data_IF_164526872977
#
_entry.id   IF_164526872977
#
_cell.length_a   1.000
_cell.length_b   1.000
_cell.length_c   1.000
_cell.angle_alpha   90.00
_cell.angle_beta   90.00
_cell.angle_gamma   90.00
#
_symmetry.space_group_name_H-M   'P 1'
#
loop_
_entity.id
_entity.type
_entity.pdbx_description
1 polymer ?
#
# COMPACT_ATOMS: atom_id res chain seq x y z
N UNK A 1 -6.08 21.67 -12.94
CA UNK A 1 -6.49 20.24 -12.62
C UNK A 1 -6.40 19.60 -11.18
N UNK A 2 -7.18 18.91 -10.69
CA UNK A 2 -7.59 18.58 -9.52
C UNK A 2 -5.71 17.86 -9.10
N UNK A 3 -4.99 17.81 -7.90
CA UNK A 3 -3.66 17.16 -7.41
C UNK A 3 -4.03 15.87 -7.46
N UNK A 4 -4.88 15.34 -7.28
CA UNK A 4 -5.36 13.83 -7.76
C UNK A 4 -5.13 13.65 -9.12
N UNK A 5 -5.68 14.08 -10.00
CA UNK A 5 -6.04 13.75 -11.33
C UNK A 5 -4.60 14.37 -11.44
N UNK A 6 -3.56 14.87 -11.48
CA UNK A 6 -2.27 14.97 -11.60
C UNK A 6 -1.62 13.90 -11.35
N UNK A 7 -1.89 13.59 -10.50
CA UNK A 7 -0.75 12.28 -9.81
C UNK A 7 -0.98 10.63 -10.79
N UNK A 8 -2.64 10.55 -10.89
CA UNK A 8 -2.90 9.63 -11.68
C UNK A 8 -2.17 9.69 -13.03
N UNK A 9 -2.45 11.02 -13.73
CA UNK A 9 -1.64 11.03 -14.72
C UNK A 9 0.18 10.79 -14.83
N UNK A 10 0.64 11.48 -14.17
CA UNK A 10 2.03 11.39 -13.65
C UNK A 10 2.43 9.91 -13.39
N UNK A 11 1.51 9.11 -12.53
CA UNK A 11 2.11 7.54 -12.48
C UNK A 11 1.92 6.71 -13.75
N UNK A 12 0.49 7.06 -14.00
CA UNK A 12 -0.59 5.63 -14.38
C UNK A 12 -0.77 6.18 -16.23
N UNK A 13 0.01 7.28 -16.41
CA UNK A 13 -0.53 7.14 -18.39
C UNK A 13 0.13 6.18 -18.65
N UNK A 14 -0.28 5.26 -19.96
CA UNK A 14 0.13 4.50 -20.72
C UNK A 14 1.52 4.58 -21.35
N UNK A 15 1.37 5.91 -22.41
CA UNK A 15 3.04 6.27 -23.14
C UNK A 15 3.55 7.45 -22.04
N UNK A 16 2.90 7.99 -20.77
CA UNK A 16 4.19 8.86 -20.26
C UNK A 16 3.65 8.78 -19.24
N UNK A 17 3.67 8.04 -18.55
CA UNK A 17 3.13 7.82 -17.09
C UNK A 17 4.48 7.11 -16.52
N UNK A 18 5.19 7.44 -15.17
CA UNK A 18 5.92 6.96 -14.74
C UNK A 18 6.01 4.75 -14.48
N UNK A 19 5.01 4.42 -14.29
CA UNK A 19 4.67 2.92 -14.24
C UNK A 19 4.78 2.48 -15.34
N UNK A 20 4.08 3.46 -16.77
CA UNK A 20 3.76 2.94 -18.14
C UNK A 20 4.81 2.54 -18.77
N UNK A 21 6.33 2.83 -19.20
CA UNK A 21 6.65 2.57 -19.74
C UNK A 21 8.14 1.98 -19.37
N UNK A 22 8.31 2.03 -17.72
CA UNK A 22 9.75 1.72 -17.71
C UNK A 22 9.55 0.90 -16.20
N UNK A 23 10.78 0.07 -15.72
CA UNK A 23 10.63 -0.11 -14.76
C UNK A 23 11.71 0.53 -13.43
N UNK A 24 10.53 1.02 -12.25
CA UNK A 24 11.38 2.05 -11.65
C UNK A 24 11.77 1.02 -10.46
N UNK A 25 11.54 -0.31 -9.96
CA UNK A 25 11.88 -0.79 -8.86
C UNK A 25 13.68 -1.62 -8.84
N UNK A 26 13.91 -1.92 -7.98
CA UNK A 26 15.74 -2.25 -7.53
C UNK A 26 16.51 -1.26 -7.69
N UNK A 27 17.65 -2.03 -8.00
CA UNK A 27 18.98 -1.22 -7.52
C UNK A 27 19.18 -0.38 -8.95
N UNK A 28 18.55 -0.56 -9.77
CA UNK A 28 18.32 0.24 -10.60
C UNK A 28 17.56 1.45 -11.00
N UNK A 29 16.24 1.37 -10.32
CA UNK A 29 15.21 2.11 -10.34
C UNK A 29 15.66 3.08 -9.33
N UNK A 30 14.29 3.74 -8.93
CA UNK A 30 14.45 5.04 -8.14
C UNK A 30 13.96 4.26 -6.79
N UNK A 31 13.27 3.44 -6.70
CA UNK A 31 12.72 2.75 -5.32
C UNK A 31 13.48 1.38 -5.03
N UNK A 32 13.76 1.39 -3.75
CA UNK A 32 13.78 0.23 -3.14
C UNK A 32 13.06 -0.10 -2.21
N UNK A 33 11.43 -1.24 -2.38
CA UNK A 33 10.37 -1.62 -1.74
C UNK A 33 10.69 -2.49 -0.73
N UNK A 34 9.61 -2.64 0.13
CA UNK A 34 10.30 -4.21 1.59
C UNK A 34 10.65 -4.83 0.98
N UNK A 35 9.91 -5.46 -0.39
CA UNK A 35 10.17 -7.16 -1.03
C UNK A 35 11.43 -6.80 -1.77
N UNK A 36 11.66 -5.67 -2.20
CA UNK A 36 13.41 -6.19 -3.23
C UNK A 36 14.44 -6.11 -2.02
N UNK A 37 14.41 -5.52 -0.97
CA UNK A 37 14.92 -5.47 0.62
C UNK A 37 15.84 -6.81 0.50
N UNK A 38 14.96 -7.61 0.76
CA UNK A 38 14.92 -9.25 0.95
C UNK A 38 13.48 -9.96 1.31
N UNK A 39 14.17 -10.88 1.12
CA UNK A 39 13.11 -12.22 1.01
C UNK A 39 12.52 -12.50 2.46
N UNK A 40 12.96 -12.10 3.55
CA UNK A 40 12.62 -11.86 5.05
C UNK A 40 11.12 -11.39 4.69
N UNK A 41 11.07 -10.13 4.12
CA UNK A 41 9.80 -9.49 4.48
C UNK A 41 8.59 -10.30 4.27
N UNK A 42 8.54 -11.27 2.19
CA UNK A 42 7.79 -11.75 1.92
C UNK A 42 7.37 -13.11 3.02
N UNK A 43 8.38 -13.99 3.48
CA UNK A 43 8.31 -14.89 4.03
C UNK A 43 7.54 -14.78 5.54
N UNK A 44 7.82 -13.30 6.18
CA UNK A 44 7.26 -12.94 7.20
C UNK A 44 5.81 -12.28 6.86
N UNK A 45 5.51 -12.17 5.86
CA UNK A 45 3.71 -12.01 5.26
C UNK A 45 3.20 -13.27 4.97
N UNK A 46 4.13 -13.97 4.43
CA UNK A 46 3.17 -15.13 4.15
C UNK A 46 3.10 -15.68 5.68
N UNK A 47 3.34 -15.99 6.38
CA UNK A 47 3.36 -16.55 7.74
C UNK A 47 2.29 -15.93 8.82
N UNK A 48 1.99 -14.41 8.15
CA UNK A 48 0.98 -14.01 9.05
C UNK A 48 -0.09 -14.59 8.17
N UNK A 49 -0.09 -14.45 6.66
CA UNK A 49 -1.17 -14.81 5.89
C UNK A 49 -1.97 -16.33 6.40
N UNK A 50 -0.66 -17.13 6.40
CA UNK A 50 -1.13 -18.14 7.02
C UNK A 50 -1.51 -18.57 8.72
N UNK A 51 -1.22 -17.73 9.25
CA UNK A 51 -1.93 -17.70 10.29
C UNK A 51 -3.25 -17.04 10.26
N UNK A 52 -3.73 -16.43 9.08
CA UNK A 52 -5.22 -15.76 9.17
C UNK A 52 -6.14 -16.23 8.32
N UNK A 53 -5.30 -17.40 7.36
CA UNK A 53 -5.63 -18.49 6.55
C UNK A 53 -6.74 -20.08 7.74
N UNK A 54 -5.26 -19.96 8.63
CA UNK A 54 -6.02 -21.05 9.71
C UNK A 54 -7.12 -20.62 10.67
N UNK A 55 -7.21 -19.71 11.37
CA UNK A 55 -7.78 -18.93 11.97
C UNK A 55 -9.13 -18.39 11.33
N UNK A 56 -9.01 -18.43 9.81
CA UNK A 56 -10.68 -18.40 9.16
C UNK A 56 -11.20 -19.34 8.91
N UNK A 57 -10.51 -21.06 9.70
CA UNK A 57 -11.28 -22.46 9.41
C UNK A 57 -10.34 -23.23 8.00
N UNK A 58 -9.52 -22.82 7.67
CA UNK A 58 -8.70 -23.72 7.00
C UNK A 58 -9.59 -23.69 5.57
N UNK A 59 -10.17 -22.78 4.45
CA UNK A 59 -10.81 -22.82 3.28
C UNK A 59 -9.93 -23.55 2.34
N UNK A 60 -10.70 -24.50 1.68
CA UNK A 60 -9.70 -25.00 0.59
C UNK A 60 -9.12 -24.34 -0.81
N UNK A 61 -8.60 -24.51 -1.57
CA UNK A 61 -7.91 -23.84 -2.50
C UNK A 61 -8.71 -23.22 -3.35
N UNK A 62 -10.11 -24.28 -3.75
CA UNK A 62 -11.04 -23.87 -4.58
C UNK A 62 -11.55 -22.65 -4.31
N UNK A 63 -11.88 -22.65 -2.39
CA UNK A 63 -13.34 -22.05 -2.19
C UNK A 63 -12.60 -20.28 -1.73
N UNK A 64 -11.36 -19.98 -2.00
CA UNK A 64 -10.46 -18.89 -1.91
C UNK A 64 -10.07 -18.41 -2.91
N UNK A 65 -9.57 -17.28 -2.80
CA UNK A 65 -8.33 -16.70 -4.06
C UNK A 65 -7.12 -15.78 -2.55
N UNK A 66 -6.55 -15.53 -3.52
CA UNK A 66 -5.13 -14.91 -2.91
C UNK A 66 -5.36 -13.52 -3.99
N UNK A 67 -4.95 -12.68 -3.52
CA UNK A 67 -4.81 -11.31 -4.24
C UNK A 67 -3.59 -10.25 -3.63
N UNK A 68 -3.54 -9.62 -4.92
CA UNK A 68 -2.53 -8.46 -4.48
C UNK A 68 -3.11 -7.41 -5.04
N UNK A 69 -2.61 -6.10 -4.87
CA UNK A 69 -3.38 -4.71 -5.25
C UNK A 69 -1.52 -4.32 -5.46
N UNK A 70 -1.45 -3.85 -6.83
CA UNK A 70 0.17 -3.00 -7.38
C UNK A 70 1.43 -4.17 -7.05
N UNK A 71 1.29 -5.05 -7.49
CA UNK A 71 2.31 -6.66 -7.07
C UNK A 71 3.61 -6.32 -8.05
N UNK A 72 3.18 -4.87 -9.05
CA UNK A 72 4.80 -4.61 -9.61
C UNK A 72 5.24 -5.96 -10.20
N UNK A 73 6.41 -6.04 -9.75
CA UNK A 73 7.34 -6.98 -10.80
C UNK A 73 7.25 -8.40 -10.36
N UNK A 74 6.09 -8.93 -8.85
CA UNK A 74 6.05 -9.93 -8.31
C UNK A 74 6.65 -10.29 -7.60
N UNK A 75 7.82 -9.66 -7.22
CA UNK A 75 8.66 -9.79 -5.94
C UNK A 75 7.93 -10.21 -4.44
N UNK A 76 7.05 -9.66 -4.02
CA UNK A 76 6.43 -9.89 -2.73
C UNK A 76 5.81 -11.29 -3.14
N UNK A 77 4.89 -11.32 -4.13
CA UNK A 77 3.86 -12.65 -4.50
C UNK A 77 4.93 -13.85 -4.46
N UNK A 78 5.55 -13.72 -5.03
CA UNK A 78 6.95 -14.81 -5.50
C UNK A 78 7.10 -15.78 -4.26
N UNK A 79 7.86 -14.58 -3.23
CA UNK A 79 8.27 -15.01 -1.92
C UNK A 79 7.80 -15.54 -1.04
N UNK A 80 6.04 -14.94 -1.07
CA UNK A 80 5.13 -15.48 -0.06
C UNK A 80 4.59 -17.12 -0.70
N UNK A 81 4.32 -17.65 -1.93
CA UNK A 81 4.51 -18.35 -2.86
C UNK A 81 5.32 -19.44 -1.89
N UNK A 82 6.35 -19.31 -2.50
CA UNK A 82 7.87 -19.79 -1.97
C UNK A 82 7.14 -20.66 -0.32
N UNK A 83 7.07 -19.58 0.23
CA UNK A 83 6.87 -19.94 1.71
C UNK A 83 5.49 -20.80 2.08
N UNK A 84 4.58 -20.08 1.46
CA UNK A 84 2.65 -20.90 1.24
C UNK A 84 3.18 -22.71 0.87
N UNK A 85 3.81 -22.92 -0.46
CA UNK A 85 4.39 -24.50 -0.44
C UNK A 85 5.02 -25.14 0.68
N UNK A 86 5.48 -24.39 1.24
CA UNK A 86 6.44 -25.44 2.43
C UNK A 86 5.37 -25.10 3.94
N UNK A 87 4.60 -23.83 4.29
CA UNK A 87 3.53 -23.79 5.26
C UNK A 87 1.99 -24.36 5.25
N UNK A 88 1.76 -23.63 3.94
CA UNK A 88 0.25 -23.92 3.84
C UNK A 88 0.13 -24.25 2.55
N UNK A 89 0.25 -25.29 2.28
CA UNK A 89 -0.02 -25.70 0.98
C UNK A 89 -1.42 -25.35 -0.52
N UNK A 90 -2.58 -25.17 0.79
CA UNK A 90 -3.62 -24.65 0.20
C UNK A 90 -4.09 -23.28 -0.48
N UNK A 91 -2.81 -21.99 0.46
CA UNK A 91 -2.62 -21.13 0.24
C UNK A 91 -2.35 -21.09 -1.25
N UNK A 92 -0.80 -21.43 -1.51
CA UNK A 92 -0.41 -21.76 -2.52
C UNK A 92 -0.56 -22.38 -3.76
N UNK A 93 -1.89 -23.16 -3.73
CA UNK A 93 -3.09 -23.74 -4.65
C UNK A 93 -3.75 -22.83 -4.63
N UNK A 94 -4.01 -21.67 -4.08
CA UNK A 94 -5.48 -21.18 -4.65
C UNK A 94 -5.20 -20.13 -5.43
N UNK A 95 -6.50 -19.54 -6.70
CA UNK A 95 -6.00 -18.47 -7.47
C UNK A 95 -5.72 -17.33 -7.27
N UNK A 96 -4.49 -16.98 -8.17
CA UNK A 96 -4.13 -15.89 -7.54
C UNK A 96 -4.53 -14.66 -8.34
N UNK A 97 -4.84 -13.50 -8.05
CA UNK A 97 -5.75 -12.42 -8.67
C UNK A 97 -4.60 -10.70 -8.27
N UNK A 98 -4.71 -10.39 -9.10
CA UNK A 98 -3.84 -9.15 -9.43
C UNK A 98 -4.28 -7.89 -9.80
N UNK A 99 -4.57 -6.55 -8.77
CA UNK A 99 -4.58 -5.75 -9.88
C UNK A 99 -3.29 -4.37 -9.72
N UNK A 100 -3.48 -4.74 -10.95
CA UNK A 100 -2.25 -3.86 -11.61
C UNK A 100 -2.18 -2.93 -13.29
N UNK A 101 -2.07 -2.14 -13.15
CA UNK A 101 -2.73 -1.34 -14.08
C UNK A 101 -1.37 -0.99 -15.12
N UNK A 102 -0.16 -1.26 -15.17
CA UNK A 102 0.70 -1.37 -16.09
C UNK A 102 0.88 -2.66 -17.03
N UNK A 103 0.61 -2.89 -18.10
CA UNK A 103 0.60 -3.36 -19.04
C UNK A 103 2.32 -4.54 -19.15
N UNK A 104 3.15 -3.13 -18.76
CA UNK A 104 4.57 -3.91 -18.70
C UNK A 104 5.22 -4.30 -17.56
N UNK A 105 4.22 -4.27 -16.47
CA UNK A 105 4.39 -4.95 -15.26
C UNK A 105 3.78 -6.21 -15.51
N UNK A 106 2.26 -6.21 -15.57
CA UNK A 106 1.87 -7.50 -15.55
C UNK A 106 2.32 -8.44 -16.69
N UNK A 107 3.19 -8.06 -17.35
CA UNK A 107 4.25 -8.91 -18.12
C UNK A 107 5.45 -9.95 -17.82
N UNK A 108 5.94 -8.55 -16.90
CA UNK A 108 7.53 -8.93 -16.02
C UNK A 108 6.48 -9.80 -14.69
N UNK A 109 5.70 -9.32 -14.22
CA UNK A 109 4.91 -10.87 -13.05
C UNK A 109 4.80 -11.93 -13.84
N UNK A 110 3.36 -11.93 -14.60
CA UNK A 110 3.46 -13.02 -15.05
C UNK A 110 4.78 -14.13 -15.51
N UNK A 111 6.12 -13.59 -15.96
CA UNK A 111 7.28 -14.05 -15.90
C UNK A 111 7.71 -14.33 -15.07
N UNK A 112 7.47 -13.34 -13.70
CA UNK A 112 8.29 -13.88 -12.12
C UNK A 112 7.76 -14.59 -11.51
N UNK A 113 6.64 -15.33 -11.87
CA UNK A 113 5.67 -16.01 -11.11
C UNK A 113 4.90 -17.35 -11.51
N UNK A 114 5.64 -17.31 -12.58
CA UNK A 114 5.64 -18.41 -13.42
C UNK A 114 6.00 -20.28 -12.32
N UNK A 115 4.97 -20.94 -12.78
CA UNK A 115 4.42 -21.72 -13.50
C UNK A 115 2.93 -21.14 -12.69
N UNK A 116 2.62 -20.33 -12.16
CA UNK A 116 1.77 -19.87 -11.51
C UNK A 116 0.91 -19.08 -12.40
N UNK A 117 -0.47 -19.05 -12.97
CA UNK A 117 -1.07 -18.22 -14.19
C UNK A 117 -1.81 -17.00 -13.44
N UNK A 118 -1.60 -15.99 -13.81
CA UNK A 118 -2.27 -14.64 -12.45
C UNK A 118 -3.47 -14.49 -13.65
N UNK A 119 -4.49 -14.72 -12.78
CA UNK A 119 -5.81 -13.25 -13.27
C UNK A 119 -5.62 -11.35 -12.96
N UNK A 120 -5.36 -11.23 -13.97
CA UNK A 120 -5.64 -9.88 -13.85
C UNK A 120 -6.98 -9.31 -13.78
N UNK A 121 -7.37 -8.06 -12.87
CA UNK A 121 -8.50 -7.43 -12.33
C UNK A 121 -8.69 -6.12 -13.59
N UNK A 122 -9.39 -6.07 -13.67
CA UNK A 122 -9.76 -4.31 -14.61
C UNK A 122 -10.15 -3.61 -13.04
N UNK A 123 -11.04 -4.15 -12.54
CA UNK A 123 -12.00 -3.44 -11.33
C UNK A 123 -11.83 -4.46 -10.21
N UNK A 124 -11.85 -3.96 -9.30
CA UNK A 124 -11.66 -4.76 -7.61
C UNK A 124 -13.46 -5.05 -7.59
N UNK A 125 -14.02 -5.02 -8.37
CA UNK A 125 -15.67 -5.45 -8.34
C UNK A 125 -15.41 -6.58 -9.15
N UNK A 126 -14.71 -7.26 -9.68
CA UNK A 126 -14.50 -8.60 -10.74
C UNK A 126 -14.13 -9.79 -9.70
N UNK A 127 -13.50 -9.63 -8.41
CA UNK A 127 -13.60 -10.27 -7.65
C UNK A 127 -13.98 -11.66 -7.24
N UNK A 128 -13.99 -12.70 -7.63
CA UNK A 128 -14.84 -13.93 -6.93
C UNK A 128 -15.54 -14.13 -6.16
N UNK A 129 -16.56 -14.36 -5.44
CA UNK A 129 -17.11 -14.08 -4.62
C UNK A 129 -16.86 -15.44 -3.83
N UNK A 130 -16.19 -14.97 -2.98
CA UNK A 130 -14.91 -16.21 -1.99
C UNK A 130 -14.04 -15.03 -1.18
N UNK A 131 -14.07 -16.15 -0.14
CA UNK A 131 -12.96 -15.78 1.17
C UNK A 131 -11.71 -15.14 0.34
N UNK A 132 -10.98 -13.69 0.89
CA UNK A 132 -9.48 -13.51 0.16
C UNK A 132 -8.52 -13.39 1.06
N UNK A 133 -7.54 -13.74 0.72
CA UNK A 133 -6.24 -13.64 1.62
C UNK A 133 -5.40 -12.78 0.47
N UNK A 134 -5.25 -11.51 1.19
CA UNK A 134 -4.99 -10.41 0.36
C UNK A 134 -3.86 -9.36 0.87
N UNK A 135 -3.22 -9.14 -0.01
CA UNK A 135 -2.16 -7.72 0.31
C UNK A 135 -1.89 -6.70 -0.37
N UNK A 136 -1.61 -5.87 0.04
CA UNK A 136 -0.90 -4.60 -0.97
C UNK A 136 0.31 -3.88 -0.41
N UNK A 137 1.43 -3.72 -0.80
CA UNK A 137 2.47 -3.40 -0.38
C UNK A 137 3.05 -1.57 -1.00
N UNK A 138 3.44 -0.51 -0.56
CA UNK A 138 3.30 0.67 -1.00
C UNK A 138 2.29 0.72 -2.48
N UNK A 139 1.02 0.77 -2.07
CA UNK A 139 0.38 1.26 -3.04
C UNK A 139 -0.86 2.35 -2.89
N UNK A 140 -1.43 2.47 -1.89
CA UNK A 140 -2.08 3.53 -1.34
C UNK A 140 -1.65 4.70 -1.51
N UNK A 141 0.13 5.35 -1.16
CA UNK A 141 0.89 6.36 -1.31
C UNK A 141 0.71 6.58 -3.12
N UNK A 142 0.47 5.55 -3.84
CA UNK A 142 0.12 6.26 -5.19
C UNK A 142 -0.87 6.25 -5.63
N UNK A 143 -1.87 6.40 -5.19
CA UNK A 143 -3.41 6.56 -5.57
C UNK A 143 -3.45 7.98 -4.97
N UNK A 144 -3.89 9.17 -5.96
CA UNK A 144 -4.15 10.25 -6.10
C UNK A 144 -4.41 10.81 -5.07
N UNK A 145 -3.91 12.15 -4.58
CA UNK A 145 -4.69 12.68 -3.34
C UNK A 145 -5.02 14.40 -3.77
N UNK A 146 -6.30 14.78 -3.36
CA UNK A 146 -6.62 16.15 -2.96
C UNK A 146 -6.10 16.52 -2.14
N UNK A 147 -5.75 17.96 -2.78
CA UNK A 147 -5.47 18.85 -1.08
C UNK A 147 -6.05 19.94 -1.25
N UNK A 148 -6.95 20.29 0.19
CA UNK A 148 -7.67 21.12 0.84
C UNK A 148 -6.68 22.28 1.29
N UNK A 149 -6.70 23.54 1.06
CA UNK A 149 -6.03 24.25 1.79
C UNK A 149 -6.85 25.33 2.90
N UNK A 150 -6.46 26.50 3.69
CA UNK A 150 -7.31 26.91 4.41
C UNK A 150 -6.50 28.53 4.05
N UNK A 151 -7.25 29.39 3.73
CA UNK A 151 -6.66 30.39 3.13
C UNK A 151 -7.08 31.62 4.12
N UNK A 152 -7.00 31.34 5.51
CA UNK A 152 -7.58 31.99 6.67
C UNK A 152 -8.87 32.38 6.67
N UNK A 153 -9.81 32.58 5.39
CA UNK A 153 -11.37 32.71 5.44
C UNK A 153 -11.83 31.50 5.07
N UNK A 154 -11.85 30.84 3.98
CA UNK A 154 -12.27 29.46 3.46
C UNK A 154 -10.99 28.11 2.77
N UNK A 155 -12.03 27.57 3.32
CA UNK A 155 -11.57 26.03 2.24
C UNK A 155 -11.46 25.97 0.56
N UNK A 156 -10.44 25.69 0.15
CA UNK A 156 -10.25 25.82 -1.28
C UNK A 156 -9.07 24.54 -1.47
N UNK A 157 -9.41 23.90 -2.62
CA UNK A 157 -8.77 22.74 -3.45
C UNK A 157 -7.51 23.54 -4.18
N UNK A 158 -6.39 22.82 -3.71
CA UNK A 158 -5.33 22.94 -4.53
C UNK A 158 -5.08 22.65 -5.85
N UNK A 159 -5.29 22.97 -7.03
CA UNK A 159 -5.14 22.54 -8.21
C UNK A 159 -3.58 22.66 -9.07
N UNK A 160 -3.80 22.06 -9.51
CA UNK A 160 -2.28 22.38 -11.18
C UNK A 160 -3.24 22.64 -12.62
N UNK A 161 -2.26 24.24 -12.46
CA UNK A 161 -2.57 24.97 -14.15
C UNK A 161 -1.33 24.75 -14.60
N UNK A 162 -1.79 24.77 -16.03
CA UNK A 162 -0.33 25.24 -17.10
C UNK A 162 -0.51 26.80 -17.68
N UNK A 163 1.23 27.33 -17.77
CA UNK A 163 0.30 28.71 -18.58
C UNK A 163 1.93 29.10 -18.62
N UNK A 164 2.07 29.63 -19.90
CA UNK A 164 4.00 30.30 -19.97
C UNK A 164 4.81 29.21 -20.01
N UNK A 165 4.59 28.06 -20.79
CA UNK A 165 5.17 26.70 -20.60
C UNK A 165 5.76 26.49 -18.96
N UNK A 166 4.97 26.28 -18.26
CA UNK A 166 5.30 25.82 -16.97
C UNK A 166 4.13 25.77 -16.42
N UNK A 167 4.26 24.49 -15.17
CA UNK A 167 3.40 24.11 -14.50
C UNK A 167 3.61 25.14 -13.09
N UNK A 168 2.06 24.91 -12.17
CA UNK A 168 1.99 25.60 -11.23
C UNK A 168 1.18 25.45 -10.46
N UNK A 169 1.38 25.61 -8.66
CA UNK A 169 -0.08 25.09 -8.23
C UNK A 169 -0.91 26.52 -8.30
N UNK A 170 -2.29 26.37 -7.86
CA UNK A 170 -3.26 27.23 -8.49
C UNK A 170 -4.55 26.79 -7.41
N UNK A 171 -5.35 27.55 -6.56
CA UNK A 171 -6.31 27.21 -6.16
C UNK A 171 -7.55 27.43 -6.89
N UNK A 172 -8.80 27.16 -6.32
CA UNK A 172 -9.98 26.78 -6.66
C UNK A 172 -10.71 27.93 -5.89
N UNK A 173 -12.13 28.56 -6.34
CA UNK A 173 -12.77 29.15 -5.60
C UNK A 173 -13.49 28.65 -4.43
N UNK A 174 -13.93 29.07 -3.25
CA UNK A 174 -14.01 28.98 -2.24
C UNK A 174 -15.16 27.96 -2.08
N UNK A 175 -14.94 26.55 -1.03
CA UNK A 175 -15.70 25.35 -1.29
C UNK A 175 -17.27 25.61 -0.52
N UNK A 176 -17.97 25.11 -1.07
CA UNK A 176 -19.36 25.09 0.03
C UNK A 176 -19.49 24.04 1.25
N UNK A 177 -20.05 24.50 2.03
CA UNK A 177 -20.13 23.18 2.86
C UNK A 177 -20.32 22.16 2.83
N UNK A 178 -21.39 21.56 1.32
CA UNK A 178 -21.39 20.56 1.08
C UNK A 178 -20.48 19.60 0.55
N UNK A 179 -19.18 20.18 0.08
CA UNK A 179 -17.77 19.86 -0.08
C UNK A 179 -17.15 19.46 1.18
N UNK A 180 -16.87 20.82 1.73
CA UNK A 180 -16.42 20.59 3.24
C UNK A 180 -16.73 19.49 3.74
N UNK A 181 -17.92 19.16 4.31
CA UNK A 181 -18.88 17.94 4.92
C UNK A 181 -18.28 16.69 4.41
N UNK A 182 -18.62 16.29 2.58
CA UNK A 182 -17.82 15.43 2.11
C UNK A 182 -16.50 15.35 1.88
N UNK A 183 -15.93 16.03 2.29
CA UNK A 183 -14.53 16.07 2.22
C UNK A 183 -13.94 15.66 3.77
N UNK A 184 -14.86 15.56 4.87
CA UNK A 184 -14.82 15.80 6.47
C UNK A 184 -13.75 16.55 6.57
N UNK A 185 -13.51 17.59 6.13
CA UNK A 185 -12.15 18.70 6.48
C UNK A 185 -12.30 19.01 7.94
N UNK A 186 -11.22 19.47 8.74
CA UNK A 186 -11.55 20.11 9.78
C UNK A 186 -12.52 21.60 10.17
N UNK A 187 -13.31 21.56 11.21
CA UNK A 187 -14.31 22.61 11.52
C UNK A 187 -13.22 23.95 12.23
N UNK A 188 -12.28 23.45 12.60
CA UNK A 188 -11.70 24.71 12.94
C UNK A 188 -9.87 24.68 12.46
N UNK A 189 -9.94 25.05 11.23
CA UNK A 189 -8.82 25.43 10.73
C UNK A 189 -7.96 26.48 11.12
N UNK A 190 -6.77 26.41 10.67
CA UNK A 190 -5.02 27.65 10.99
C UNK A 190 -5.27 27.94 9.29
N UNK A 191 -4.74 29.57 9.38
CA UNK A 191 -4.51 29.85 7.88
C UNK A 191 -3.56 28.50 7.78
N UNK A 192 -3.27 28.48 6.35
CA UNK A 192 -1.83 27.42 5.71
C UNK A 192 -2.15 26.63 6.26
N UNK A 193 -3.42 26.15 7.04
CA UNK A 193 -3.54 24.15 7.17
C UNK A 193 -3.81 24.00 5.62
N UNK A 194 -3.17 22.13 5.14
CA UNK A 194 -3.52 21.45 4.22
C UNK A 194 -4.26 20.51 4.95
N UNK A 195 -5.16 19.96 4.25
CA UNK A 195 -5.88 17.90 4.68
C UNK A 195 -6.13 17.66 3.10
N UNK A 196 -5.53 16.47 3.24
CA UNK A 196 -5.03 15.60 2.62
C UNK A 196 -6.44 14.69 2.37
N UNK A 197 -7.06 13.95 1.20
CA UNK A 197 -7.88 13.02 0.64
C UNK A 197 -7.67 12.48 -0.12
N UNK A 198 -7.73 10.59 -0.53
CA UNK A 198 -7.51 10.23 -1.79
C UNK A 198 -9.03 9.37 -2.12
N UNK A 199 -10.21 9.78 -2.93
CA UNK A 199 -10.68 9.54 -3.42
C UNK A 199 -10.81 8.29 -3.96
N UNK A 200 -9.84 7.47 -4.69
CA UNK A 200 -9.49 6.54 -5.13
C UNK A 200 -9.17 5.24 -3.70
N UNK A 201 -8.76 5.95 -3.00
CA UNK A 201 -8.18 5.04 -1.81
C UNK A 201 -9.23 5.18 -0.39
N UNK A 202 -10.21 5.67 -0.69
CA UNK A 202 -11.65 5.63 -0.45
C UNK A 202 -12.66 4.79 -0.74
N UNK A 203 -12.30 4.63 -2.13
CA UNK A 203 -13.44 3.99 -3.29
C UNK A 203 -13.26 2.47 -3.20
N UNK A 204 -11.54 2.39 -3.26
CA UNK A 204 -11.00 0.98 -2.88
C UNK A 204 -11.93 0.15 -1.71
N UNK A 205 -10.94 0.93 -0.51
CA UNK A 205 -11.14 0.65 0.92
C UNK A 205 -12.59 0.43 0.86
N UNK A 206 -13.73 1.14 0.18
CA UNK A 206 -15.69 0.87 0.55
C UNK A 206 -15.26 -0.70 -0.46
N UNK A 207 -15.22 -0.79 -1.70
CA UNK A 207 -15.40 -1.84 -1.91
C UNK A 207 -14.54 -3.02 -1.73
N UNK A 208 -13.69 -3.47 -0.95
CA UNK A 208 -12.90 -4.20 -0.80
C UNK A 208 -13.41 -4.71 0.52
N UNK A 209 -13.73 -3.68 1.61
CA UNK A 209 -14.38 -3.87 2.87
C UNK A 209 -15.64 -4.67 2.94
N UNK A 210 -16.85 -4.22 1.67
CA UNK A 210 -17.77 -5.22 1.44
C UNK A 210 -17.57 -6.49 0.74
N UNK A 211 -16.68 -6.64 0.16
CA UNK A 211 -16.56 -7.98 -0.41
C UNK A 211 -16.13 -8.80 0.93
N UNK A 212 -14.83 -8.41 1.85
CA UNK A 212 -14.66 -9.06 3.23
C UNK A 212 -16.02 -9.30 4.19
N UNK A 213 -16.28 -7.78 4.12
CA UNK A 213 -17.54 -8.05 4.78
C UNK A 213 -18.83 -9.43 4.72
N UNK A 214 -18.75 -9.48 3.57
CA UNK A 214 -19.92 -10.55 3.05
C UNK A 214 -19.10 -12.19 3.22
N UNK A 215 -17.89 -12.22 2.27
CA UNK A 215 -17.23 -13.44 1.66
C UNK A 215 -15.86 -13.74 2.81
N UNK A 216 -15.42 -12.95 3.57
CA UNK A 216 -14.94 -13.43 4.48
C UNK A 216 -13.59 -13.23 3.91
N UNK A 217 -12.16 -13.92 5.22
CA UNK A 217 -10.57 -13.58 4.68
C UNK A 217 -10.16 -12.44 5.57
N UNK A 218 -9.02 -11.89 4.91
CA UNK A 218 -8.45 -10.57 5.13
C UNK A 218 -7.35 -9.78 4.26
N UNK A 219 -7.00 -8.69 4.37
CA UNK A 219 -6.36 -7.83 3.78
C UNK A 219 -5.26 -7.25 4.14
N UNK A 220 -4.13 -7.44 4.15
CA UNK A 220 -3.01 -6.48 4.80
C UNK A 220 -2.51 -5.51 3.71
N UNK A 221 -2.02 -4.25 4.73
CA UNK A 221 -2.25 -2.83 4.13
C UNK A 221 -0.67 -2.94 4.42
N UNK A 222 0.55 -2.48 4.32
CA UNK A 222 1.77 -2.11 4.51
C UNK A 222 2.23 -0.92 3.56
N UNK A 223 2.16 0.71 4.06
CA UNK A 223 2.49 1.18 3.35
C UNK A 223 2.69 2.81 4.18
N UNK A 224 3.32 3.44 3.92
CA UNK A 224 3.92 4.65 5.02
C UNK A 224 2.86 5.86 5.04
N UNK A 225 2.59 6.17 6.11
CA UNK A 225 1.44 6.98 6.49
C UNK A 225 1.61 7.43 7.94
N UNK A 226 0.41 7.90 7.90
CA UNK A 226 -0.25 8.83 9.13
C UNK A 226 -1.77 8.02 9.63
N UNK A 227 -1.88 8.73 11.00
CA UNK A 227 -3.32 8.56 11.66
C UNK A 227 -4.23 9.33 10.94
N UNK A 228 -4.01 10.84 10.62
CA UNK A 228 -5.12 11.69 10.15
C UNK A 228 -4.50 12.10 8.24
N UNK A 229 -5.81 12.97 8.02
CA UNK A 229 -5.06 13.64 6.90
C UNK A 229 -5.18 15.10 6.60
N UNK A 230 -4.08 15.83 7.71
CA UNK A 230 -3.58 16.87 7.89
C UNK A 230 -1.99 16.69 7.59
N UNK A 231 -1.57 18.04 7.18
CA UNK A 231 -0.73 18.21 6.28
C UNK A 231 0.00 18.14 4.77
N UNK A 232 0.90 18.87 4.07
CA UNK A 232 1.17 18.59 3.10
C UNK A 232 2.41 17.20 2.68
N UNK A 233 1.64 16.21 2.65
CA UNK A 233 2.73 15.38 2.34
C UNK A 233 2.92 14.71 0.58
N UNK A 234 2.93 14.88 0.19
CA UNK A 234 2.56 15.00 -1.51
C UNK A 234 3.94 15.64 -1.77
N UNK A 235 5.18 14.27 -2.18
CA UNK A 235 6.49 14.69 -2.88
C UNK A 235 6.44 13.93 -3.55
N UNK A 236 7.71 14.13 -4.79
CA UNK A 236 8.12 13.57 -6.23
C UNK A 236 9.62 13.23 -5.24
N UNK A 237 9.89 11.77 -5.75
CA UNK A 237 11.35 11.02 -6.07
C UNK A 237 11.76 10.64 -7.51
N UNK A 238 13.05 10.73 -7.76
CA UNK A 238 13.86 10.60 -8.61
C UNK A 238 15.45 10.17 -8.37
N UNK A 239 15.68 9.16 -8.30
CA UNK A 239 17.16 8.76 -8.69
C UNK A 239 17.57 8.77 -7.27
N UNK A 240 16.65 8.29 -5.86
CA UNK A 240 16.79 8.01 -4.74
C UNK A 240 16.72 9.49 -4.56
N UNK A 241 16.22 10.87 -4.86
CA UNK A 241 16.09 11.80 -4.32
C UNK A 241 15.80 12.58 -4.44
N UNK A 242 14.80 13.79 -3.64
CA UNK A 242 13.82 14.48 -3.36
C UNK A 242 13.52 15.36 -5.13
N UNK A 243 12.52 15.51 -5.65
CA UNK A 243 12.39 16.13 -7.00
C UNK A 243 11.14 17.45 -6.64
N UNK A 244 11.59 17.99 -7.67
CA UNK A 244 10.31 19.20 -7.91
C UNK A 244 8.82 18.39 -8.57
N UNK A 245 7.46 18.61 -7.85
CA UNK A 245 6.40 17.59 -8.39
C UNK A 245 6.34 18.23 -9.79
N UNK A 246 5.97 19.55 -10.37
CA UNK A 246 6.34 19.55 -11.12
C UNK A 246 6.92 20.06 -12.53
N UNK A 247 8.09 19.64 -12.60
CA UNK A 247 9.15 20.31 -13.28
C UNK A 247 9.21 18.92 -13.99
N UNK A 248 8.96 17.83 -13.99
CA UNK A 248 9.24 16.95 -14.83
C UNK A 248 7.54 15.76 -14.70
N UNK A 249 6.39 16.06 -15.30
CA UNK A 249 5.64 15.42 -14.52
C UNK A 249 6.14 13.90 -15.96
N UNK A 250 5.27 13.01 -14.97
CA UNK A 250 5.86 11.53 -15.35
C UNK A 250 7.35 11.13 -15.40
N UNK A 251 8.07 11.77 -15.11
CA UNK A 251 9.21 11.40 -15.20
C UNK A 251 10.03 10.96 -13.37
N UNK A 252 9.13 11.33 -12.80
CA UNK A 252 9.36 11.01 -11.25
C UNK A 252 8.58 10.00 -10.57
N UNK A 253 8.40 9.53 -9.32
CA UNK A 253 7.36 8.71 -8.72
C UNK A 253 6.94 10.09 -7.79
N UNK A 254 5.12 10.15 -7.63
CA UNK A 254 4.64 11.16 -6.78
C UNK A 254 3.57 9.98 -5.48
N UNK A 255 4.21 10.69 -4.27
CA UNK A 255 3.63 10.03 -3.30
C UNK A 255 2.90 10.68 -2.65
N UNK A 256 1.92 10.31 -1.68
CA UNK A 256 1.81 10.81 -0.27
C UNK A 256 1.56 9.85 0.88
N UNK A 257 1.63 10.46 2.12
CA UNK A 257 1.53 9.70 3.16
C UNK A 257 -0.10 9.31 3.48
N UNK A 258 -0.01 7.93 3.87
CA UNK A 258 -1.86 7.31 3.49
C UNK A 258 -2.01 7.72 5.05
N UNK A 259 -3.10 8.01 4.97
CA UNK A 259 -4.23 8.29 6.33
C UNK A 259 -5.54 7.12 6.95
N UNK A 260 -4.12 6.40 7.18
CA UNK A 260 -4.95 5.50 7.96
C UNK A 260 -6.55 5.12 8.14
N UNK A 261 -6.92 6.48 8.85
CA UNK A 261 -7.96 6.75 10.14
C UNK A 261 -9.42 6.70 9.00
N UNK A 262 -8.65 7.57 7.55
CA UNK A 262 -9.55 7.33 6.48
C UNK A 262 -10.14 6.12 6.05
N UNK A 263 -8.85 5.26 5.80
CA UNK A 263 -9.25 3.99 5.58
C UNK A 263 -10.12 3.05 6.16
N UNK A 264 -9.72 3.36 7.51
CA UNK A 264 -10.60 2.79 8.94
C UNK A 264 -12.03 3.46 8.72
N UNK A 265 -12.51 4.43 8.73
CA UNK A 265 -13.75 5.57 8.19
C UNK A 265 -14.81 4.44 7.17
N UNK A 266 -13.97 4.15 6.03
CA UNK A 266 -14.57 3.32 5.31
C UNK A 266 -14.68 2.08 5.30
N UNK A 267 -13.74 1.29 6.15
CA UNK A 267 -13.80 -0.24 6.70
C UNK A 267 -15.24 -0.05 7.66
N UNK A 268 -15.57 0.66 8.34
CA UNK A 268 -16.70 0.79 9.18
C UNK A 268 -17.63 0.92 8.33
N UNK A 269 -18.21 1.81 7.36
CA UNK A 269 -19.51 1.84 6.08
C UNK A 269 -19.91 0.54 5.80
N UNK A 270 -18.88 -0.11 5.94
CA UNK A 270 -19.26 -1.66 5.40
C UNK A 270 -18.96 -2.60 5.93
N UNK A 271 -19.07 -1.96 7.30
CA UNK A 271 -19.36 -3.63 8.30
C UNK A 271 -18.28 -4.67 8.40
N UNK A 272 -16.91 -3.67 8.15
CA UNK A 272 -15.71 -4.44 7.82
C UNK A 272 -14.63 -3.30 9.08
N UNK A 273 -13.88 -3.87 9.84
CA UNK A 273 -12.98 -3.16 10.24
C UNK A 273 -11.39 -3.51 10.52
N UNK A 274 -10.74 -2.30 10.28
CA UNK A 274 -9.04 -2.38 10.26
C UNK A 274 -8.56 -2.00 11.36
N UNK A 275 -7.88 -3.05 11.41
CA UNK A 275 -6.70 -3.28 12.65
C UNK A 275 -5.58 -2.98 12.54
N UNK A 276 -5.30 -1.95 13.50
CA UNK A 276 -3.85 -1.46 13.18
C UNK A 276 -4.64 0.55 13.17
N UNK A 277 -3.60 1.14 12.38
CA UNK A 277 -1.87 0.65 12.11
C UNK A 277 -0.93 0.45 13.10
N UNK A 278 0.11 -0.37 12.92
CA UNK A 278 1.34 -0.63 13.90
C UNK A 278 2.30 -0.48 12.92
N UNK A 279 3.22 0.34 13.56
CA UNK A 279 4.47 0.24 12.86
C UNK A 279 5.17 -1.01 12.50
N UNK A 280 5.63 -0.45 11.28
CA UNK A 280 6.08 -1.97 10.47
C UNK A 280 7.54 -2.95 11.37
N UNK A 281 8.60 -2.26 11.83
CA UNK A 281 9.14 -2.60 13.02
C UNK A 281 8.67 -3.70 13.84
N UNK A 282 7.70 -2.91 14.62
CA UNK A 282 7.34 -3.74 15.59
C UNK A 282 6.26 -4.92 15.13
N UNK A 283 5.48 -4.88 14.06
CA UNK A 283 4.54 -5.80 13.73
C UNK A 283 5.85 -6.98 13.39
N UNK A 284 7.14 -6.65 12.31
CA UNK A 284 8.41 -7.53 11.98
C UNK A 284 8.51 -8.16 13.22
N UNK A 285 8.96 -7.63 14.65
CA UNK A 285 9.34 -8.06 15.62
C UNK A 285 8.48 -8.54 16.59
N UNK A 286 7.37 -8.94 16.45
CA UNK A 286 6.41 -9.84 17.19
C UNK A 286 5.88 -10.88 16.58
N UNK A 287 5.83 -10.38 14.71
CA UNK A 287 6.00 -12.07 14.17
C UNK A 287 7.35 -12.82 14.44
N UNK A 288 8.38 -12.11 14.87
CA UNK A 288 9.60 -12.98 15.09
C UNK A 288 10.90 -13.14 13.85
N UNK A 289 10.88 -12.26 13.23
CA UNK A 289 11.70 -11.90 12.20
C UNK A 289 12.99 -11.76 12.29
N UNK A 290 13.42 -11.60 13.84
CA UNK A 290 14.75 -11.45 14.38
C UNK A 290 15.52 -13.12 14.56
N UNK A 291 14.50 -13.67 14.58
CA UNK A 291 15.09 -15.23 14.70
C UNK A 291 14.78 -16.26 13.41
N UNK A 292 13.85 -15.08 12.19
CA UNK A 292 13.84 -16.38 11.18
C UNK A 292 15.20 -15.47 10.39
N UNK A 293 15.47 -14.39 10.61
CA UNK A 293 17.07 -13.90 10.18
C UNK A 293 18.05 -14.69 10.80
N UNK A 294 18.30 -14.75 12.29
CA UNK A 294 19.29 -15.91 12.71
C UNK A 294 19.23 -17.11 12.26
N UNK A 295 18.37 -17.95 11.56
CA UNK A 295 17.76 -19.31 11.49
C UNK A 295 19.09 -19.07 9.96
N UNK A 296 18.70 -17.77 9.09
CA UNK A 296 18.82 -17.51 7.32
C UNK A 296 20.54 -17.36 7.64
N UNK A 297 21.43 -17.24 8.81
CA UNK A 297 22.68 -16.71 9.17
C UNK A 297 23.97 -17.80 8.14
N UNK A 298 24.67 -17.70 7.03
CA UNK A 298 25.50 -18.30 7.12
C UNK A 298 26.69 -17.58 7.42
N UNK A 299 27.70 -17.75 8.47
CA UNK A 299 28.67 -17.53 8.98
C UNK A 299 30.11 -17.98 7.90
N UNK A 300 29.76 -19.37 7.52
CA UNK A 300 30.72 -19.08 6.43
C UNK A 300 30.49 -18.53 5.06
N UNK A 301 29.87 -17.58 4.88
CA UNK A 301 29.81 -16.54 4.17
C UNK A 301 29.38 -15.02 4.59
N UNK A 302 30.35 -14.31 5.26
CA UNK A 302 30.22 -12.99 6.21
C UNK A 302 29.61 -12.32 4.77
N UNK A 303 29.70 -11.87 3.90
CA UNK A 303 29.17 -10.97 2.66
C UNK A 303 27.51 -11.30 3.01
N UNK A 304 26.91 -12.49 2.63
CA UNK A 304 25.71 -13.03 2.60
C UNK A 304 25.18 -12.62 3.93
N UNK A 305 25.58 -12.74 5.01
CA UNK A 305 25.39 -12.38 6.60
C UNK A 305 25.23 -11.32 6.77
N UNK A 306 26.37 -10.26 6.02
CA UNK A 306 26.27 -8.34 6.60
C UNK A 306 24.94 -8.07 5.92
N UNK A 307 24.76 -8.94 4.24
CA UNK A 307 23.76 -8.11 3.61
C UNK A 307 22.43 -8.32 4.21
N UNK A 308 21.76 -9.38 4.65
CA UNK A 308 20.58 -9.89 5.66
C UNK A 308 20.30 -9.37 7.30
N UNK A 309 21.79 -8.64 8.19
CA UNK A 309 21.63 -8.00 8.94
C UNK A 309 21.73 -6.93 8.25
N UNK A 310 22.05 -5.85 7.33
CA UNK A 310 21.71 -4.56 6.61
C UNK A 310 20.22 -4.87 6.13
N UNK A 311 19.90 -5.77 5.70
CA UNK A 311 18.64 -5.62 5.66
C UNK A 311 17.09 -5.95 6.75
N UNK A 312 17.40 -6.55 7.75
CA UNK A 312 16.79 -6.87 8.79
C UNK A 312 16.73 -5.26 9.48
N UNK A 313 18.15 -4.48 9.55
CA UNK A 313 17.95 -3.21 9.98
C UNK A 313 16.88 -2.41 9.29
N UNK A 314 17.11 -2.15 7.53
CA UNK A 314 16.45 -1.27 6.82
C UNK A 314 14.87 -1.64 7.40
N UNK A 315 14.35 -2.79 7.50
CA UNK A 315 13.25 -3.34 7.72
C UNK A 315 12.28 -2.73 9.01
N UNK A 316 13.01 -3.03 9.92
CA UNK A 316 13.03 -2.64 10.84
C UNK A 316 13.04 -1.30 12.08
N UNK A 317 14.37 -0.59 12.00
CA UNK A 317 14.88 0.09 12.27
C UNK A 317 13.70 1.72 12.00
N UNK A 318 13.30 2.02 13.37
CA UNK A 318 12.80 3.31 13.18
C UNK A 318 13.56 4.19 12.66
N UNK A 319 14.79 4.74 12.67
CA UNK A 319 15.28 5.53 11.39
C UNK A 319 15.45 5.26 9.85
N UNK A 320 14.22 4.11 10.05
CA UNK A 320 14.56 3.41 8.22
C UNK A 320 13.21 3.70 8.39
N UNK A 321 12.97 1.79 7.81
CA UNK A 321 11.29 2.01 6.86
C UNK A 321 10.43 1.33 8.43
N UNK A 322 11.14 0.98 9.40
CA UNK A 322 10.60 0.43 10.83
C UNK A 322 9.23 1.27 11.51
N UNK A 323 9.39 2.81 11.21
CA UNK A 323 8.41 3.43 12.25
C UNK A 323 7.91 4.16 11.29
N UNK A 324 7.95 4.79 9.92
CA UNK A 324 7.40 4.93 9.13
C UNK A 324 6.49 4.58 8.37
N UNK A 325 6.77 3.55 8.04
CA UNK A 325 5.76 2.33 7.22
C UNK A 325 5.04 1.84 8.80
N UNK A 326 3.87 1.54 8.14
CA UNK A 326 2.38 1.09 8.91
C UNK A 326 2.06 0.16 8.18
N UNK A 327 1.35 -1.36 9.33
CA UNK A 327 0.71 -2.30 8.71
C UNK A 327 -0.90 -2.34 9.12
N UNK A 328 -1.60 -2.54 8.50
CA UNK A 328 -2.89 -2.38 8.82
C UNK A 328 -4.00 -3.58 8.11
N UNK A 329 -4.74 -4.11 8.96
CA UNK A 329 -5.47 -5.49 8.88
C UNK A 329 -7.18 -4.83 8.48
N UNK A 330 -7.12 -5.10 7.08
CA UNK A 330 -8.63 -5.35 6.98
C UNK A 330 -9.13 -6.81 7.63
N UNK A 331 -10.41 -6.67 8.50
CA UNK A 331 -10.89 -8.27 8.58
C UNK A 331 -12.73 -7.73 8.43
N UNK A 332 -13.25 -8.96 8.29
CA UNK A 332 -14.79 -8.90 8.94
C UNK A 332 -14.89 -8.51 10.27
N UNK A 333 -16.04 -7.52 10.63
CA UNK A 333 -16.11 -6.89 11.98
C UNK A 333 -16.55 -8.57 12.80
N UNK A 334 -15.80 -8.16 14.36
CA UNK A 334 -15.95 -8.91 15.39
C UNK A 334 -14.59 -10.11 15.58
N UNK A 335 -13.53 -10.02 13.97
CA UNK A 335 -12.23 -10.71 14.31
C UNK A 335 -11.42 -10.14 15.35
N UNK A 336 -10.92 -11.29 16.23
CA UNK A 336 -10.10 -10.54 17.33
C UNK A 336 -8.66 -10.24 17.04
N UNK A 337 -7.63 -9.72 17.82
CA UNK A 337 -6.35 -9.35 17.73
C UNK A 337 -5.66 -10.47 17.27
N UNK A 338 -5.29 -10.49 16.05
CA UNK A 338 -3.82 -11.56 15.04
C UNK A 338 -2.75 -10.73 15.90
N UNK A 339 -1.82 -11.93 16.36
CA UNK A 339 0.03 -11.49 16.57
C UNK A 339 0.43 -10.45 15.39
N UNK A 340 1.25 -9.36 15.90
CA UNK A 340 1.54 -8.35 15.36
C UNK A 340 0.57 -6.68 15.63
N UNK A 341 -0.20 -7.19 15.95
CA UNK A 341 -1.26 -5.90 16.13
C UNK A 341 -1.92 -6.06 17.73
N UNK A 342 -1.22 -6.81 18.77
CA UNK A 342 -1.95 -6.69 20.37
C UNK A 342 -1.06 -5.23 20.80
N UNK A 343 -0.35 -4.49 20.62
CA UNK A 343 0.09 -4.03 20.89
C UNK A 343 -0.25 -2.05 20.75
N UNK A 344 -1.25 -2.70 19.55
CA UNK A 344 -2.51 -1.53 19.49
C UNK A 344 -3.24 -1.48 20.36
N UNK A 345 -3.99 -2.25 21.11
CA UNK A 345 -5.07 -2.25 21.96
C UNK A 345 -4.35 -1.46 23.21
N UNK A 346 -3.15 -0.95 23.75
CA UNK A 346 -3.02 -0.05 25.06
C UNK A 346 -2.26 0.84 24.75
N UNK A 347 -2.68 1.16 23.42
CA UNK A 347 -2.53 3.37 23.41
C UNK A 347 -3.63 3.96 23.36
#
# INVERSE_FOLDING_TARGET
MPTDRFMQICLSHPDFGYYGSRDPFGRGGDFMTAPEISQLFGEMMAGFMAYLWNASGQPAASDMIRFEAGPGRGTLFRDMHKTYKKIAPSLSNAPAYFLEASEYLRTRLTTEIAPTAPHFLERLTDLPPKPLFGISNEFFDALGVRQACFDGGDWVWRCIDFGDGEFRFTQTTPLNKDEIQAASLPPSPKQGDIYEISPLSDTFMQTLSQHIAQYGGGFLICDYGKSDGAGDSLQAVKAHAKAEILAEPGACDITHLVDFSALARQAQKAKARLIGPVEQGAFLTELGIQARAKALRRPEKPETDRMLLAALDRLCAPQHMGQIFKVALLVPDGTGLPPGFVSAANG
#
